data_IF_156691599062
#
_entry.id   IF_156691599062
#
_cell.length_a   1.000
_cell.length_b   1.000
_cell.length_c   1.000
_cell.angle_alpha   90.00
_cell.angle_beta   90.00
_cell.angle_gamma   90.00
#
_symmetry.space_group_name_H-M   'P 1'
#
loop_
_entity.id
_entity.type
_entity.pdbx_description
1 polymer ?
#
# COMPACT_ATOMS: atom_id res chain seq x y z
N UNK A 1 -26.54 15.32 9.10
CA UNK A 1 -27.18 14.15 9.99
C UNK A 1 -27.19 13.23 9.44
N UNK A 2 -28.07 13.11 8.29
CA UNK A 2 -28.60 11.87 6.72
C UNK A 2 -27.59 11.46 6.75
N UNK A 3 -26.30 11.78 6.02
CA UNK A 3 -25.38 11.07 5.84
C UNK A 3 -24.63 10.06 6.33
N UNK A 4 -24.63 10.89 7.57
CA UNK A 4 -23.77 9.98 8.52
C UNK A 4 -25.01 8.34 9.27
N UNK A 5 -25.96 8.66 9.27
CA UNK A 5 -26.78 7.37 9.33
C UNK A 5 -26.87 6.76 8.18
N UNK A 6 -26.76 7.04 7.32
CA UNK A 6 -27.03 6.32 6.27
C UNK A 6 -25.65 5.77 5.87
N UNK A 7 -24.25 6.12 5.89
CA UNK A 7 -22.90 5.58 6.60
C UNK A 7 -23.09 3.91 7.51
N UNK A 8 -23.81 4.54 8.19
CA UNK A 8 -23.69 3.82 9.58
C UNK A 8 -24.36 2.93 9.09
N UNK A 9 -25.66 3.08 8.82
CA UNK A 9 -26.45 1.75 8.35
C UNK A 9 -26.03 0.92 6.99
N UNK A 10 -24.96 1.34 6.37
CA UNK A 10 -23.96 0.93 5.34
C UNK A 10 -23.13 -0.48 6.06
N UNK A 11 -22.54 0.71 6.77
CA UNK A 11 -21.76 -0.03 7.48
C UNK A 11 -21.67 -1.23 8.54
N UNK A 12 -22.97 -1.31 9.21
CA UNK A 12 -23.72 -2.41 10.07
C UNK A 12 -24.21 -3.14 9.23
N UNK A 13 -24.48 -3.27 7.95
CA UNK A 13 -25.33 -4.04 7.40
C UNK A 13 -24.37 -4.88 6.72
N UNK A 14 -22.62 -4.32 6.15
CA UNK A 14 -21.50 -5.13 5.51
C UNK A 14 -20.86 -5.58 6.45
N UNK A 15 -21.25 -7.14 6.97
CA UNK A 15 -19.79 -7.80 7.56
C UNK A 15 -18.78 -7.47 7.45
N UNK A 16 -17.77 -7.47 6.22
CA UNK A 16 -16.71 -7.05 5.82
C UNK A 16 -15.66 -5.93 6.02
N UNK A 17 -16.60 -5.07 6.95
CA UNK A 17 -16.54 -3.90 7.34
C UNK A 17 -15.91 -3.81 8.38
N UNK A 18 -16.98 -4.84 9.44
CA UNK A 18 -16.78 -4.25 10.53
C UNK A 18 -15.67 -4.16 11.27
N UNK A 19 -14.49 -5.53 10.77
CA UNK A 19 -12.85 -5.06 11.27
C UNK A 19 -12.49 -3.92 11.10
N UNK A 20 -12.67 -3.33 9.82
CA UNK A 20 -12.03 -1.69 10.11
C UNK A 20 -12.94 -0.85 10.66
N UNK A 21 -14.55 -0.67 10.56
CA UNK A 21 -15.22 0.12 11.49
C UNK A 21 -14.77 0.25 12.81
N UNK A 22 -14.64 -1.32 13.64
CA UNK A 22 -14.19 -1.09 14.83
C UNK A 22 -13.20 -0.08 15.10
N UNK A 23 -12.11 -0.79 14.67
CA UNK A 23 -10.89 -0.06 14.61
C UNK A 23 -10.79 1.38 14.68
N UNK A 24 -11.11 1.52 13.47
CA UNK A 24 -11.59 3.20 13.33
C UNK A 24 -12.14 3.97 14.29
N UNK A 25 -13.15 3.47 14.81
CA UNK A 25 -14.08 3.77 16.16
C UNK A 25 -13.56 3.62 17.42
N UNK A 26 -12.29 2.63 17.28
CA UNK A 26 -11.64 3.08 18.29
C UNK A 26 -10.41 4.44 19.20
N UNK A 27 -9.75 4.54 19.76
CA UNK A 27 -8.42 5.49 20.02
C UNK A 27 -7.73 5.62 18.62
N UNK A 28 -7.41 4.48 18.02
CA UNK A 28 -6.94 4.46 16.45
C UNK A 28 -7.63 5.34 15.66
N UNK A 29 -8.39 6.05 15.75
CA UNK A 29 -9.34 6.44 14.89
C UNK A 29 -8.65 8.39 15.44
N UNK A 30 -8.21 8.56 16.14
CA UNK A 30 -8.07 10.15 16.85
C UNK A 30 -6.34 9.92 17.49
N UNK A 31 -5.66 9.73 16.64
CA UNK A 31 -4.17 10.02 16.48
C UNK A 31 -3.54 11.59 16.52
N UNK A 32 -3.16 11.66 17.56
CA UNK A 32 -2.45 12.71 17.02
C UNK A 32 -1.78 14.00 16.46
N UNK A 33 -1.11 13.01 15.72
CA UNK A 33 -0.43 13.14 14.19
C UNK A 33 -0.01 12.16 13.31
N UNK A 34 0.57 12.30 11.95
CA UNK A 34 1.23 11.39 11.91
C UNK A 34 1.98 10.36 12.56
N UNK A 35 3.01 11.14 13.46
CA UNK A 35 4.13 10.75 13.37
C UNK A 35 4.16 9.61 15.04
N UNK A 36 2.39 9.66 14.98
CA UNK A 36 2.00 8.79 16.40
C UNK A 36 1.05 7.32 15.83
N UNK A 37 1.33 7.83 14.35
CA UNK A 37 0.34 6.42 13.77
C UNK A 37 1.10 5.43 13.14
N UNK A 38 1.12 4.12 13.46
CA UNK A 38 1.70 3.06 12.65
C UNK A 38 1.07 2.94 11.74
N UNK A 39 1.64 2.87 10.59
CA UNK A 39 1.03 1.71 9.12
C UNK A 39 1.43 0.29 8.82
N UNK A 40 0.10 0.19 7.75
CA UNK A 40 -0.26 -1.17 7.52
C UNK A 40 -0.40 -1.37 6.39
N UNK A 41 0.61 -2.58 5.69
CA UNK A 41 0.35 -3.01 4.38
C UNK A 41 -0.97 -3.78 4.77
N UNK A 42 -2.09 -4.20 4.21
CA UNK A 42 -3.48 -4.11 4.34
C UNK A 42 -3.17 -5.72 3.65
N UNK A 43 -2.78 -5.58 2.55
CA UNK A 43 -2.84 -6.54 1.27
C UNK A 43 -1.78 -7.16 1.76
N UNK A 44 -1.92 -8.97 1.42
CA UNK A 44 -0.99 -9.73 1.08
C UNK A 44 -0.23 -9.75 -0.47
N UNK A 45 1.33 -8.75 -0.16
CA UNK A 45 2.13 -9.56 -1.47
C UNK A 45 2.92 -10.82 -1.98
N UNK A 46 3.96 -10.87 -2.74
CA UNK A 46 5.15 -11.85 -2.73
C UNK A 46 6.20 -11.44 -2.82
N UNK A 47 6.99 -12.43 -2.17
CA UNK A 47 8.38 -12.34 -2.35
C UNK A 47 8.68 -13.85 -3.12
N UNK A 48 10.02 -13.10 -3.99
CA UNK A 48 10.02 -14.22 -4.46
C UNK A 48 12.12 -14.42 -5.37
N UNK A 49 12.84 -15.38 -5.14
CA UNK A 49 14.02 -15.21 -5.07
C UNK A 49 14.60 -15.68 -6.52
N UNK A 50 16.09 -15.80 -6.67
CA UNK A 50 16.35 -16.17 -7.89
C UNK A 50 15.97 -17.78 -8.06
N UNK A 51 15.32 -18.66 -7.30
CA UNK A 51 15.64 -19.74 -7.47
C UNK A 51 14.21 -20.03 -8.19
N UNK A 52 13.42 -18.90 -7.60
CA UNK A 52 11.75 -18.98 -7.70
C UNK A 52 11.03 -19.44 -6.71
N UNK A 53 11.57 -19.64 -5.84
CA UNK A 53 11.09 -19.75 -4.44
C UNK A 53 10.44 -18.57 -4.23
N UNK A 54 8.71 -19.18 -3.62
CA UNK A 54 7.72 -17.56 -3.42
C UNK A 54 7.67 -17.66 -1.88
N UNK A 55 7.31 -16.54 -1.53
CA UNK A 55 6.98 -16.46 0.10
C UNK A 55 5.68 -15.64 -0.13
N UNK A 56 4.49 -15.71 0.49
CA UNK A 56 3.36 -14.54 1.21
C UNK A 56 4.12 -13.35 2.03
N UNK A 57 3.77 -11.91 1.65
CA UNK A 57 3.89 -11.47 2.57
C UNK A 57 3.20 -10.48 3.13
N UNK A 58 3.29 -10.08 4.57
CA UNK A 58 2.55 -8.95 4.44
C UNK A 58 3.25 -7.40 5.51
N UNK A 59 3.37 -6.33 5.17
CA UNK A 59 3.96 -5.79 5.67
C UNK A 59 3.13 -4.52 6.59
N UNK A 60 4.22 -3.82 7.55
CA UNK A 60 3.92 -3.12 8.91
C UNK A 60 5.12 -2.46 9.20
N UNK A 61 4.20 -1.04 8.95
CA UNK A 61 5.59 -0.10 9.76
C UNK A 61 5.14 0.65 10.79
N UNK A 62 6.22 0.32 11.71
CA UNK A 62 6.04 0.57 13.46
C UNK A 62 6.69 2.32 13.88
N UNK A 63 5.91 2.70 14.48
CA UNK A 63 6.21 4.17 14.62
C UNK A 63 6.95 4.00 15.76
N UNK A 64 8.44 5.00 15.72
CA UNK A 64 9.21 5.09 17.10
C UNK A 64 8.88 6.00 17.87
N UNK A 65 7.87 7.18 17.67
CA UNK A 65 7.23 8.49 18.34
C UNK A 65 6.36 7.37 19.54
N UNK A 66 6.18 6.51 19.28
CA UNK A 66 5.01 6.23 20.38
C UNK A 66 3.43 6.64 19.88
N UNK A 67 2.51 5.66 20.70
CA UNK A 67 1.21 5.99 20.35
C UNK A 67 0.64 7.21 21.10
N UNK A 68 -0.07 8.30 20.43
CA UNK A 68 -0.79 9.67 21.37
C UNK A 68 -1.90 9.59 20.51
N UNK A 69 -2.95 9.35 21.37
CA UNK A 69 -3.96 9.67 21.04
C UNK A 69 -4.95 10.93 21.63
N UNK A 70 -5.68 11.46 20.76
CA UNK A 70 -6.88 12.61 21.21
C UNK A 70 -7.65 11.83 22.22
N UNK A 71 -8.33 12.40 23.19
CA UNK A 71 -9.61 12.28 23.67
C UNK A 71 -10.71 12.14 22.90
N UNK A 72 -12.16 12.26 23.10
CA UNK A 72 -13.23 12.97 21.86
C UNK A 72 -13.64 14.16 22.35
N UNK A 73 -13.12 14.57 23.46
CA UNK A 73 -13.04 16.59 23.25
C UNK A 73 -12.08 17.20 22.96
N UNK A 74 -10.77 16.45 22.84
CA UNK A 74 -9.70 16.76 22.13
C UNK A 74 -10.01 16.98 20.63
N UNK A 75 -10.38 15.54 20.28
CA UNK A 75 -10.21 15.81 18.71
C UNK A 75 -11.67 16.45 17.89
N UNK A 76 -12.56 16.58 18.75
CA UNK A 76 -13.55 17.44 18.40
C UNK A 76 -13.55 18.94 18.35
N UNK A 77 -12.64 19.20 19.37
CA UNK A 77 -11.82 20.67 19.08
C UNK A 77 -11.16 20.64 18.00
N UNK A 78 -9.94 20.48 18.08
CA UNK A 78 -8.98 20.47 16.78
C UNK A 78 -9.08 19.96 15.59
N UNK A 79 -10.53 19.03 15.02
CA UNK A 79 -11.37 19.13 13.72
C UNK A 79 -11.54 20.37 13.32
N UNK A 80 -12.64 21.18 14.59
CA UNK A 80 -13.07 22.19 14.20
C UNK A 80 -12.13 23.74 13.98
N UNK A 81 -10.84 23.39 14.40
CA UNK A 81 -10.20 24.98 14.70
C UNK A 81 -8.92 24.49 13.46
N UNK A 82 -8.15 23.55 13.18
CA UNK A 82 -7.49 23.19 12.60
C UNK A 82 -7.48 21.86 11.65
N UNK A 83 -8.15 21.60 10.89
CA UNK A 83 -7.70 20.49 9.70
C UNK A 83 -6.53 20.09 9.60
N UNK A 84 -5.71 20.82 9.25
CA UNK A 84 -3.84 20.47 9.11
C UNK A 84 -3.45 20.17 10.16
N UNK A 85 -3.83 20.10 11.11
CA UNK A 85 -2.97 20.12 12.26
C UNK A 85 -1.68 18.65 12.38
N UNK A 86 -2.30 17.74 11.93
CA UNK A 86 -1.18 16.55 11.47
C UNK A 86 0.08 16.90 10.60
N UNK A 87 -0.75 17.10 10.03
CA UNK A 87 0.08 17.86 8.78
C UNK A 87 1.24 19.10 9.23
N UNK A 88 0.90 20.10 9.50
CA UNK A 88 1.45 21.02 10.41
C UNK A 88 2.63 20.68 11.55
N UNK A 89 2.11 19.56 11.59
CA UNK A 89 3.03 18.51 13.25
C UNK A 89 3.82 17.98 12.73
N UNK A 90 4.05 17.11 11.07
CA UNK A 90 4.71 16.75 10.74
C UNK A 90 5.68 17.62 10.13
N UNK A 91 5.32 18.77 9.66
CA UNK A 91 6.45 19.49 8.42
C UNK A 91 7.47 20.24 9.81
N UNK A 92 6.84 20.86 10.93
CA UNK A 92 7.39 21.45 12.25
C UNK A 92 8.39 20.87 12.51
N UNK A 93 7.96 19.22 12.94
CA UNK A 93 8.42 18.41 13.44
C UNK A 93 10.55 18.53 12.63
N UNK A 94 9.83 18.00 11.05
CA UNK A 94 11.07 17.89 10.17
C UNK A 94 12.28 19.42 10.24
N UNK A 95 11.70 20.42 10.15
CA UNK A 95 12.09 21.90 10.19
C UNK A 95 12.80 21.77 11.45
N UNK A 96 12.18 21.61 12.98
CA UNK A 96 12.92 21.70 13.80
C UNK A 96 14.26 20.57 14.31
N UNK A 97 14.18 19.60 13.08
CA UNK A 97 15.47 18.66 13.52
C UNK A 97 14.96 16.81 14.07
N UNK A 98 13.78 17.60 14.30
CA UNK A 98 13.02 16.05 15.53
C UNK A 98 12.35 14.83 13.96
N UNK A 99 13.75 14.17 13.72
CA UNK A 99 13.00 13.52 12.31
C UNK A 99 12.25 12.15 12.86
N UNK A 100 11.14 12.32 12.24
CA UNK A 100 10.19 10.73 12.86
C UNK A 100 10.80 9.67 12.08
N UNK A 101 10.42 8.35 12.87
CA UNK A 101 11.09 7.24 12.59
C UNK A 101 9.94 5.99 12.47
N UNK A 102 10.12 5.16 11.58
CA UNK A 102 9.45 3.91 11.60
C UNK A 102 10.05 2.60 11.12
N UNK A 103 10.29 1.35 12.09
CA UNK A 103 10.65 0.16 11.97
C UNK A 103 9.61 -0.60 10.66
N UNK A 104 9.81 -0.82 9.60
CA UNK A 104 9.73 -1.75 8.78
C UNK A 104 9.42 -3.29 9.17
N UNK A 105 8.69 -3.83 9.42
CA UNK A 105 9.01 -5.02 9.04
C UNK A 105 7.88 -6.02 8.64
N UNK A 106 8.21 -7.51 8.36
CA UNK A 106 7.01 -8.05 7.42
C UNK A 106 6.83 -9.55 8.23
N UNK A 107 5.17 -10.29 8.06
CA UNK A 107 5.16 -11.15 8.13
C UNK A 107 5.19 -12.30 7.04
N UNK A 108 5.79 -13.62 7.29
CA UNK A 108 6.24 -14.59 6.22
C UNK A 108 5.13 -15.60 6.31
N UNK A 109 4.72 -15.69 4.98
CA UNK A 109 3.29 -17.40 4.96
C UNK A 109 3.99 -18.21 3.81
N UNK A 110 4.43 -19.04 3.89
CA UNK A 110 4.74 -20.25 2.82
C UNK A 110 3.19 -20.86 2.08
N UNK A 111 3.82 -20.82 0.61
CA UNK A 111 2.56 -21.26 -0.01
C UNK A 111 2.03 -22.46 0.44
N UNK A 112 2.26 -23.51 1.31
CA UNK A 112 1.86 -24.59 1.68
C UNK A 112 1.15 -24.20 3.33
N UNK A 113 1.15 -23.24 3.94
CA UNK A 113 1.00 -22.53 4.83
C UNK A 113 -0.57 -21.68 4.19
N UNK A 114 -0.03 -21.09 3.53
CA UNK A 114 -1.53 -20.96 2.93
C UNK A 114 -2.32 -21.52 2.03
N UNK A 115 -2.23 -22.69 1.58
CA UNK A 115 -2.97 -23.84 1.47
C UNK A 115 -3.95 -24.23 2.64
N UNK A 116 -3.07 -24.67 3.87
CA UNK A 116 -3.69 -25.11 4.74
C UNK A 116 -3.92 -24.13 6.19
N UNK A 117 -4.62 -22.79 5.46
CA UNK A 117 -4.91 -21.95 6.59
C UNK A 117 -6.40 -21.90 6.63
N UNK A 118 -6.70 -21.63 8.24
CA UNK A 118 -8.12 -22.13 8.17
C UNK A 118 -9.06 -20.37 7.48
N UNK A 119 -8.28 -19.25 7.89
CA UNK A 119 -8.99 -18.44 6.64
C UNK A 119 -8.18 -17.94 5.80
N UNK A 120 -8.98 -17.25 4.44
CA UNK A 120 -8.55 -17.12 3.40
C UNK A 120 -7.47 -15.92 3.88
N UNK A 121 -5.99 -16.80 3.26
CA UNK A 121 -4.85 -15.52 3.80
C UNK A 121 -4.83 -13.95 3.01
N UNK A 122 -5.43 -14.74 1.78
CA UNK A 122 -5.77 -13.35 0.73
C UNK A 122 -6.33 -12.05 0.66
N UNK A 123 -7.49 -12.60 1.44
CA UNK A 123 -8.66 -11.63 1.94
C UNK A 123 -8.16 -10.74 3.12
N UNK A 124 -7.84 -8.75 2.65
CA UNK A 124 -7.50 -8.31 3.58
C UNK A 124 -8.37 -7.39 4.77
N UNK A 125 -9.68 -8.16 4.67
CA UNK A 125 -9.85 -8.32 5.82
C UNK A 125 -9.64 -9.04 7.04
N UNK A 126 -8.87 -9.62 6.70
CA UNK A 126 -8.38 -10.23 8.30
C UNK A 126 -6.83 -10.45 8.30
N UNK A 127 -6.90 -10.60 9.42
CA UNK A 127 -5.61 -10.41 10.00
C UNK A 127 -4.37 -11.90 10.36
N UNK A 128 -3.23 -11.86 10.26
CA UNK A 128 -2.18 -12.49 10.43
C UNK A 128 -1.84 -12.45 11.58
N UNK A 129 -2.36 -13.55 12.85
CA UNK A 129 -2.03 -13.23 13.86
C UNK A 129 -0.44 -13.85 14.56
N UNK A 130 0.51 -12.70 15.15
CA UNK A 130 1.51 -12.69 15.31
C UNK A 130 2.38 -13.72 15.98
N UNK A 131 1.41 -14.46 16.87
CA UNK A 131 1.86 -15.82 17.29
C UNK A 131 1.91 -16.71 16.57
N UNK A 132 1.51 -16.86 15.72
CA UNK A 132 1.58 -17.92 14.10
C UNK A 132 2.35 -17.20 13.20
N UNK A 133 2.51 -15.89 13.24
CA UNK A 133 3.49 -14.95 11.71
C UNK A 133 3.76 -14.45 12.78
N UNK A 134 5.43 -14.13 13.29
CA UNK A 134 6.02 -13.50 13.98
C UNK A 134 6.73 -12.27 12.89
N UNK A 135 6.34 -10.86 13.82
CA UNK A 135 6.94 -9.92 12.90
C UNK A 135 8.59 -9.47 13.01
N UNK A 136 9.10 -9.57 11.11
CA UNK A 136 10.81 -9.85 11.20
C UNK A 136 10.91 -8.71 10.94
N UNK A 137 11.88 -7.50 11.68
CA UNK A 137 11.95 -6.39 11.84
C UNK A 137 13.07 -6.62 10.07
N UNK A 138 13.06 -5.56 8.81
CA UNK A 138 13.87 -5.71 7.66
C UNK A 138 14.68 -4.52 7.45
N UNK A 139 14.37 -3.24 8.09
CA UNK A 139 14.77 -2.00 8.33
C UNK A 139 13.76 -0.80 9.12
N UNK A 140 14.21 -0.01 8.86
CA UNK A 140 14.18 1.42 9.24
C UNK A 140 13.89 2.68 8.16
N UNK A 141 13.11 3.25 8.38
CA UNK A 141 12.86 4.74 7.50
C UNK A 141 12.49 5.84 8.50
N UNK A 142 13.24 7.02 7.51
CA UNK A 142 12.91 8.93 8.55
C UNK A 142 12.79 9.25 7.73
N UNK A 143 11.84 10.10 7.90
CA UNK A 143 11.22 11.78 7.09
C UNK A 143 12.40 12.76 7.77
N UNK A 144 13.40 12.76 7.17
CA UNK A 144 14.12 13.79 7.03
C UNK A 144 14.32 15.44 6.76
N UNK A 145 13.67 15.50 5.54
CA UNK A 145 13.57 16.82 4.46
C UNK A 145 12.10 16.92 4.49
N UNK A 146 11.62 17.79 4.71
CA UNK A 146 10.57 18.55 3.58
C UNK A 146 10.85 19.02 2.50
N UNK A 147 9.36 18.62 1.54
CA UNK A 147 9.70 19.61 -0.18
C UNK A 147 9.71 20.92 -0.10
N UNK A 148 10.78 20.97 -0.80
CA UNK A 148 10.42 22.69 -1.36
C UNK A 148 9.72 23.22 -1.93
N UNK A 149 8.75 22.10 -2.93
CA UNK A 149 7.47 22.87 -3.67
C UNK A 149 6.71 21.76 -3.47
N UNK A 150 5.39 21.96 -2.47
CA UNK A 150 4.34 20.96 -2.14
C UNK A 150 3.32 20.64 -3.50
N UNK A 151 3.47 21.65 -4.16
CA UNK A 151 2.43 21.45 -5.54
C UNK A 151 3.57 20.13 -6.60
N UNK A 152 4.69 20.58 -6.46
CA UNK A 152 5.60 19.66 -7.57
C UNK A 152 5.90 18.29 -6.67
N UNK A 153 6.44 18.29 -5.92
CA UNK A 153 7.06 17.32 -5.03
C UNK A 153 5.27 16.50 -4.12
N UNK A 154 4.63 16.85 -4.02
CA UNK A 154 3.40 16.07 -3.03
C UNK A 154 1.83 16.27 -4.01
N UNK A 155 1.48 17.22 -4.18
CA UNK A 155 0.14 17.25 -4.79
C UNK A 155 0.48 16.32 -6.54
N UNK A 156 1.09 16.39 -7.33
CA UNK A 156 1.47 15.48 -8.25
C UNK A 156 2.15 14.12 -8.01
N UNK A 157 2.18 13.68 -6.55
CA UNK A 157 2.88 11.72 -6.68
C UNK A 157 1.85 11.11 -6.97
N UNK A 158 2.14 10.57 -7.59
CA UNK A 158 1.22 9.41 -7.84
C UNK A 158 1.72 7.81 -7.85
N UNK A 159 1.22 7.61 -6.64
CA UNK A 159 1.16 6.20 -6.14
C UNK A 159 0.25 5.14 -6.72
N UNK A 160 0.93 4.23 -7.04
CA UNK A 160 -0.19 2.69 -7.60
C UNK A 160 0.47 1.56 -7.16
N UNK A 161 0.09 0.35 -6.95
CA UNK A 161 0.24 -1.15 -6.35
C UNK A 161 1.42 -1.43 -7.07
N UNK A 162 1.01 -1.36 -8.78
CA UNK A 162 1.95 -1.38 -10.16
C UNK A 162 3.36 -1.49 -9.68
N UNK A 163 3.94 -0.21 -9.30
CA UNK A 163 4.90 0.38 -8.94
C UNK A 163 6.08 -0.89 -8.22
N UNK A 164 6.42 -1.71 -8.52
CA UNK A 164 7.25 -3.16 -7.75
C UNK A 164 8.19 -3.04 -8.17
N UNK A 165 9.27 -3.86 -7.66
CA UNK A 165 10.20 -3.73 -7.70
C UNK A 165 10.60 -5.56 -7.85
N UNK A 166 12.13 -5.92 -8.87
CA UNK A 166 12.39 -7.12 -9.37
C UNK A 166 12.42 -7.83 -7.66
N UNK A 167 11.71 -8.97 -7.13
CA UNK A 167 11.79 -9.68 -6.26
C UNK A 167 10.74 -9.80 -5.44
N UNK A 168 9.84 -8.80 -5.98
CA UNK A 168 8.64 -8.55 -5.10
C UNK A 168 7.03 -8.95 -6.56
N UNK A 169 5.79 -9.62 -6.02
CA UNK A 169 4.85 -9.29 -7.06
C UNK A 169 4.02 -9.54 -6.25
N UNK A 170 2.55 -9.37 -7.03
CA UNK A 170 1.01 -9.60 -6.33
C UNK A 170 0.69 -11.03 -5.95
N UNK A 171 -0.03 -11.14 -5.22
CA UNK A 171 -0.80 -11.70 -4.82
C UNK A 171 -2.53 -12.29 -5.40
N UNK A 172 -3.07 -13.28 -5.16
CA UNK A 172 -4.56 -13.53 -5.55
C UNK A 172 -5.29 -12.37 -4.53
N UNK A 173 -4.86 -11.62 -3.79
CA UNK A 173 -6.22 -10.53 -3.09
C UNK A 173 -6.98 -10.41 -3.87
N UNK A 174 -8.22 -10.27 -3.81
CA UNK A 174 -9.36 -9.66 -5.31
C UNK A 174 -9.04 -8.10 -4.99
N UNK A 175 -9.04 -7.27 -4.01
CA UNK A 175 -8.94 -6.00 -3.67
C UNK A 175 -7.74 -5.52 -4.55
N UNK A 176 -6.85 -6.25 -4.23
CA UNK A 176 -5.16 -5.72 -4.86
C UNK A 176 -5.40 -5.87 -6.19
N UNK A 177 -5.75 -6.85 -6.69
CA UNK A 177 -6.00 -7.25 -8.55
C UNK A 177 -6.86 -6.06 -9.11
N UNK A 178 -7.80 -5.41 -7.75
CA UNK A 178 -8.77 -4.50 -8.76
C UNK A 178 -7.94 -3.03 -8.35
N UNK A 179 -7.51 -2.73 -7.35
CA UNK A 179 -6.21 -1.25 -7.63
C UNK A 179 -5.03 -1.60 -8.31
N UNK A 180 -4.86 -2.51 -9.22
CA UNK A 180 -3.99 -2.71 -10.23
C UNK A 180 -4.44 -2.10 -11.27
N UNK A 181 -5.62 -2.02 -11.91
CA UNK A 181 -6.32 -1.31 -12.68
C UNK A 181 -6.58 0.60 -12.58
N UNK A 182 -6.79 0.38 -11.27
CA UNK A 182 -7.72 1.58 -10.68
C UNK A 182 -6.79 3.04 -10.59
N UNK A 183 -5.55 2.48 -9.85
CA UNK A 183 -4.49 3.58 -9.91
C UNK A 183 -4.10 4.45 -11.22
N UNK A 184 -3.97 3.69 -12.08
CA UNK A 184 -3.36 3.85 -13.36
C UNK A 184 -4.77 4.42 -14.10
N UNK A 185 -5.74 4.38 -13.85
CA UNK A 185 -6.65 5.28 -14.42
C UNK A 185 -7.02 6.49 -13.52
N UNK A 186 -6.90 6.51 -12.36
CA UNK A 186 -7.52 7.81 -11.56
C UNK A 186 -6.27 8.68 -12.07
N UNK A 187 -4.64 8.03 -12.35
CA UNK A 187 -3.93 9.18 -12.23
C UNK A 187 -4.11 9.84 -14.13
N UNK A 188 -4.42 9.03 -14.80
CA UNK A 188 -4.75 9.32 -16.55
C UNK A 188 -5.16 10.97 -16.33
N UNK A 189 -7.18 10.85 -15.49
CA UNK A 189 -7.32 12.28 -15.48
C UNK A 189 -7.14 12.41 -14.43
N UNK A 190 -6.58 12.86 -13.38
CA UNK A 190 -6.07 13.63 -12.18
C UNK A 190 -4.87 14.56 -12.63
N UNK A 191 -3.78 13.60 -13.14
CA UNK A 191 -2.44 14.35 -13.41
C UNK A 191 -2.03 14.56 -14.92
N UNK A 192 -3.06 13.59 -15.76
CA UNK A 192 -2.58 13.20 -17.43
C UNK A 192 -2.21 12.06 -17.77
N UNK A 193 -2.49 11.95 -18.89
CA UNK A 193 -1.84 10.82 -19.32
C UNK A 193 0.08 10.50 -19.02
N UNK A 194 0.83 11.31 -19.31
CA UNK A 194 2.22 11.38 -18.93
C UNK A 194 2.94 11.55 -17.22
N UNK A 195 1.34 11.32 -16.37
CA UNK A 195 1.41 11.54 -15.15
C UNK A 195 3.21 10.89 -14.65
N UNK A 196 3.49 9.71 -14.92
CA UNK A 196 4.67 8.93 -14.91
C UNK A 196 6.36 9.81 -15.52
N UNK A 197 6.05 11.27 -15.97
CA UNK A 197 6.83 11.78 -16.90
C UNK A 197 7.07 12.94 -15.92
N UNK A 198 6.27 13.05 -14.82
CA UNK A 198 6.57 14.36 -13.84
C UNK A 198 7.41 13.78 -12.86
N UNK A 199 8.47 14.75 -12.27
CA UNK A 199 9.99 14.28 -11.70
C UNK A 199 9.58 13.43 -10.36
N UNK A 200 8.76 14.22 -9.91
CA UNK A 200 8.57 13.54 -8.52
C UNK A 200 8.05 12.17 -8.61
N UNK A 201 7.03 11.52 -9.88
CA UNK A 201 7.18 10.16 -10.23
C UNK A 201 7.76 9.23 -11.05
N UNK A 202 9.01 10.21 -11.40
CA UNK A 202 10.22 9.09 -12.05
C UNK A 202 10.97 8.39 -11.57
N UNK A 203 11.39 6.94 -11.93
CA UNK A 203 12.58 6.38 -10.89
C UNK A 203 14.11 7.34 -10.55
N UNK A 204 14.43 7.16 -9.08
CA UNK A 204 15.81 7.88 -8.60
C UNK A 204 16.67 7.48 -9.25
N UNK A 205 17.52 8.12 -9.90
CA UNK A 205 19.09 7.85 -10.27
C UNK A 205 18.96 6.91 -11.77
N UNK A 206 18.14 6.70 -12.20
CA UNK A 206 17.74 6.37 -13.34
C UNK A 206 17.95 7.01 -14.48
N UNK A 207 18.48 7.19 -15.45
CA UNK A 207 18.64 8.06 -16.73
C UNK A 207 17.40 8.00 -17.47
N UNK A 208 16.95 9.00 -17.81
CA UNK A 208 15.72 9.21 -18.96
C UNK A 208 15.76 7.61 -19.89
N UNK A 209 16.66 7.62 -20.42
CA UNK A 209 16.98 6.77 -21.53
C UNK A 209 16.63 5.64 -21.11
N UNK A 210 16.63 5.24 -19.76
CA UNK A 210 16.93 3.85 -19.40
C UNK A 210 14.77 3.72 -18.82
N UNK A 211 13.75 4.66 -19.33
CA UNK A 211 12.41 4.41 -19.22
C UNK A 211 11.74 3.24 -20.25
N UNK A 212 10.97 2.79 -19.66
CA UNK A 212 9.86 1.73 -20.14
C UNK A 212 9.85 2.07 -21.42
N UNK A 213 10.24 1.17 -22.31
CA UNK A 213 9.98 1.71 -24.23
C UNK A 213 8.41 1.54 -24.41
N UNK A 214 7.48 1.32 -23.23
CA UNK A 214 6.08 1.60 -23.91
C UNK A 214 5.42 2.95 -23.16
N UNK A 215 6.31 3.65 -23.01
CA UNK A 215 6.32 5.00 -23.07
C UNK A 215 7.18 5.73 -23.69
N UNK A 216 7.19 5.45 -24.77
CA UNK A 216 8.21 6.07 -25.84
C UNK A 216 7.02 6.17 -26.95
N UNK A 217 7.31 7.20 -27.83
CA UNK A 217 6.22 8.08 -28.40
C UNK A 217 4.74 8.06 -28.11
N UNK A 218 4.55 7.93 -26.92
CA UNK A 218 3.59 8.31 -26.17
C UNK A 218 2.73 9.87 -26.25
N UNK A 219 1.46 10.30 -26.60
CA UNK A 219 0.86 11.32 -26.06
C UNK A 219 1.99 12.34 -25.10
N UNK A 220 1.77 13.16 -25.47
CA UNK A 220 2.55 14.24 -24.81
C UNK A 220 3.67 14.24 -24.60
N UNK A 221 4.49 13.02 -25.57
CA UNK A 221 6.22 13.29 -25.18
C UNK A 221 6.46 14.64 -25.28
N UNK A 222 7.83 14.96 -24.21
CA UNK A 222 8.14 15.60 -24.05
C UNK A 222 9.73 15.91 -23.85
N UNK A 223 10.12 15.09 -23.64
CA UNK A 223 11.43 14.64 -22.38
C UNK A 223 12.23 14.30 -23.27
N UNK A 224 13.64 14.77 -23.55
CA UNK A 224 14.66 14.66 -24.42
C UNK A 224 14.35 14.31 -26.22
N UNK A 225 15.42 13.38 -26.75
CA UNK A 225 15.29 13.28 -27.90
C UNK A 225 14.21 11.92 -27.84
N UNK A 226 13.60 11.66 -27.38
CA UNK A 226 12.38 10.42 -27.16
C UNK A 226 12.82 9.21 -26.98
N UNK A 227 14.05 8.49 -26.84
CA UNK A 227 15.06 7.59 -26.60
C UNK A 227 15.55 7.25 -28.32
N UNK A 228 15.56 8.41 -28.92
CA UNK A 228 16.39 8.46 -30.27
C UNK A 228 15.50 7.75 -31.12
N UNK A 229 16.12 7.50 -32.10
CA UNK A 229 15.09 7.23 -33.59
C UNK A 229 15.15 5.84 -33.93
N UNK A 230 15.81 4.73 -33.30
CA UNK A 230 15.49 3.23 -33.50
C UNK A 230 13.78 2.61 -33.22
N UNK A 231 14.12 1.28 -33.43
CA UNK A 231 12.61 0.76 -32.82
C UNK A 231 11.93 0.65 -31.69
N UNK A 232 10.67 0.80 -31.21
CA UNK A 232 10.10 0.82 -29.89
C UNK A 232 9.75 -0.85 -29.44
N UNK A 233 9.90 -1.42 -30.09
CA UNK A 233 9.50 -2.85 -30.07
C UNK A 233 10.25 -3.85 -29.72
N UNK A 234 10.00 -4.48 -28.88
CA UNK A 234 10.85 -5.83 -28.42
C UNK A 234 9.90 -7.21 -29.24
N UNK A 235 11.09 -8.48 -29.41
CA UNK A 235 12.13 -8.00 -29.64
C UNK A 235 12.51 -7.73 -31.27
N UNK A 236 13.95 -7.28 -31.29
CA UNK A 236 14.48 -6.69 -32.06
C UNK A 236 15.45 -6.90 -32.62
N UNK A 237 16.72 -6.44 -34.12
CA UNK A 237 17.71 -6.71 -34.64
C UNK A 237 18.46 -5.12 -34.20
N UNK A 238 18.12 -4.23 -33.29
CA UNK A 238 18.99 -3.26 -33.34
C UNK A 238 20.28 -3.42 -32.01
N UNK A 239 19.46 -4.50 -31.23
CA UNK A 239 19.81 -4.26 -29.38
C UNK A 239 19.65 -2.91 -28.52
N UNK A 240 17.88 -2.21 -29.10
CA UNK A 240 18.18 -1.06 -28.05
C UNK A 240 17.22 -1.35 -26.75
N UNK A 241 16.28 -2.52 -26.55
CA UNK A 241 16.07 -3.18 -25.19
C UNK A 241 16.07 -4.82 -25.81
N UNK A 242 16.75 -5.29 -24.19
CA UNK A 242 16.91 -6.24 -23.99
C UNK A 242 16.02 -7.08 -23.20
N UNK A 243 15.79 -8.14 -23.24
CA UNK A 243 15.10 -8.95 -21.73
C UNK A 243 16.53 -9.31 -21.16
N UNK A 244 15.75 -8.92 -19.68
CA UNK A 244 16.09 -9.17 -18.27
C UNK A 244 15.94 -10.54 -18.16
N UNK A 245 16.53 -11.78 -17.62
CA UNK A 245 15.92 -13.25 -17.31
C UNK A 245 16.22 -13.75 -16.30
N UNK A 246 17.30 -12.66 -15.46
CA UNK A 246 17.41 -12.56 -14.19
C UNK A 246 16.34 -12.15 -13.53
N UNK A 247 16.00 -11.28 -13.73
CA UNK A 247 14.59 -11.09 -13.17
C UNK A 247 12.99 -11.39 -13.55
N UNK A 248 13.38 -12.53 -13.94
CA UNK A 248 12.14 -13.27 -14.45
C UNK A 248 11.21 -13.78 -12.98
N UNK A 249 9.97 -13.51 -13.16
CA UNK A 249 9.00 -13.75 -12.23
C UNK A 249 9.15 -14.89 -12.20
N UNK A 250 8.98 -16.18 -11.29
CA UNK A 250 8.36 -17.28 -11.37
C UNK A 250 6.73 -17.41 -11.96
N UNK A 251 6.65 -18.51 -12.71
CA UNK A 251 5.04 -18.68 -13.20
C UNK A 251 4.52 -18.84 -11.76
N UNK A 252 2.94 -17.44 -11.83
CA UNK A 252 2.06 -17.60 -10.72
C UNK A 252 1.46 -19.56 -10.59
N UNK A 253 1.28 -19.49 -9.76
CA UNK A 253 0.86 -21.08 -9.69
C UNK A 253 -0.14 -21.04 -9.92
N UNK A 254 -1.03 -21.86 -10.61
CA UNK A 254 -2.72 -22.57 -11.77
C UNK A 254 -2.75 -23.63 -10.61
N UNK A 255 -2.65 -24.14 -9.93
CA UNK A 255 -3.11 -25.46 -9.45
C UNK A 255 -4.35 -25.04 -8.80
N UNK A 256 -4.92 -24.54 -8.74
CA UNK A 256 -6.48 -24.93 -8.62
C UNK A 256 -7.47 -23.67 -7.42
N UNK A 257 -6.76 -23.73 -6.22
CA UNK A 257 -7.73 -23.16 -5.50
C UNK A 257 -7.00 -22.02 -4.94
N UNK A 258 -6.23 -21.27 -5.41
CA UNK A 258 -4.83 -20.37 -5.39
C UNK A 258 -5.54 -19.28 -5.99
N UNK A 259 -6.63 -19.37 -6.87
CA UNK A 259 -5.98 -17.91 -8.46
C UNK A 259 -7.68 -17.60 -8.72
N UNK A 260 -8.49 -18.65 -8.87
CA UNK A 260 -9.61 -18.16 -8.59
C UNK A 260 -10.43 -17.82 -7.07
N UNK A 261 -10.45 -16.86 -6.83
CA UNK A 261 -11.21 -15.89 -5.29
C UNK A 261 -12.79 -16.78 -5.94
N UNK A 262 -12.46 -17.79 -5.00
CA UNK A 262 -13.54 -18.31 -4.87
C UNK A 262 -13.67 -18.03 -3.44
N UNK A 263 -14.81 -17.08 -3.97
CA UNK A 263 -15.73 -16.60 -2.36
C UNK A 263 -16.35 -17.41 -1.70
N UNK A 264 -15.69 -18.02 -0.71
CA UNK A 264 -16.10 -19.05 0.34
C UNK A 264 -17.43 -18.20 1.01
N UNK A 265 -18.54 -17.92 0.75
CA UNK A 265 -19.32 -17.38 1.72
C UNK A 265 -19.89 -18.13 2.75
N UNK A 266 -19.86 -19.02 2.58
CA UNK A 266 -20.14 -20.12 3.86
C UNK A 266 -18.66 -20.43 4.73
N UNK A 267 -17.60 -19.94 4.38
CA UNK A 267 -16.32 -20.04 5.63
C UNK A 267 -15.97 -18.89 5.46
N UNK A 268 -15.97 -17.88 5.54
CA UNK A 268 -15.49 -16.71 5.40
C UNK A 268 -16.40 -16.02 6.98
N UNK A 269 -15.88 -16.37 8.33
CA UNK A 269 -16.44 -15.59 9.20
C UNK A 269 -15.84 -14.02 9.52
N UNK A 270 -16.17 -13.27 9.27
CA UNK A 270 -16.08 -11.60 8.91
C UNK A 270 -16.52 -11.02 10.46
N UNK A 271 -17.27 -12.13 11.03
CA UNK A 271 -18.09 -11.32 12.69
C UNK A 271 -16.53 -11.77 13.84
N UNK A 272 -15.31 -12.65 13.36
CA UNK A 272 -15.31 -13.45 14.55
C UNK A 272 -13.66 -12.78 14.96
N UNK A 273 -13.00 -12.03 14.02
CA UNK A 273 -11.80 -11.49 14.28
C UNK A 273 -12.33 -9.90 15.22
N UNK A 274 -13.18 -9.40 14.56
CA UNK A 274 -14.14 -8.12 15.51
C UNK A 274 -14.76 -8.38 16.56
N UNK A 275 -15.35 -10.03 16.87
CA UNK A 275 -15.41 -9.98 17.66
C UNK A 275 -14.63 -10.65 18.65
N UNK A 276 -13.24 -11.26 17.99
CA UNK A 276 -12.53 -11.02 19.27
C UNK A 276 -12.10 -9.97 19.84
N UNK A 277 -11.77 -8.74 19.25
CA UNK A 277 -11.11 -7.50 19.25
C UNK A 277 -12.16 -6.70 20.14
N UNK A 278 -13.29 -7.05 20.00
CA UNK A 278 -14.33 -6.48 21.01
C UNK A 278 -14.87 -6.67 22.72
N UNK A 279 -14.49 -8.24 22.23
CA UNK A 279 -14.76 -9.26 23.74
C UNK A 279 -13.57 -8.62 24.61
N UNK A 280 -12.03 -8.33 24.30
CA UNK A 280 -10.97 -7.52 25.02
C UNK A 280 -11.13 -5.98 25.39
N UNK A 281 -11.66 -5.51 25.35
CA UNK A 281 -12.22 -4.00 25.78
C UNK A 281 -13.05 -4.40 27.06
N UNK A 282 -12.80 -3.23 27.89
CA UNK A 282 -13.71 -3.63 29.23
C UNK A 282 -15.17 -2.48 28.89
N UNK A 283 -15.78 -3.40 30.27
CA UNK A 283 -16.94 -2.80 30.00
C UNK A 283 -17.30 -1.13 30.57
N UNK A 284 -16.17 -0.48 30.19
CA UNK A 284 -16.85 0.90 30.55
C UNK A 284 -16.87 1.97 29.30
#
# INVERSE_FOLDING_TARGET
>A
PYTTLFRSDFWTGLPEALHQVTILMSDRGMPKGFRNMHGFGSHTYSMYNDKGERVWVKYHFRTQQGIENYTDEEAAKIVGMDRDSSQRDLYNAIENGDYPKWKMYIQVMTEEQAKNHPDNPFDLTKVWYKKDYPLIEVGEFELNRNPENYFLDVEQAAFAPTNIVPGLDYSPDKMLQGRLFSYGDAQRYRLGVNHWQIPVNQPKGVGVENLCPFSRDGQMRFLDNNQGGGPHYYPNNQGIYESQPEHKKPPFPTDGDGYEYNYRQDDDNYFEQPGKLFRLQSED
#
